data_IF_871383645787
#
_entry.id   IF_871383645787
#
_cell.length_a   1.000
_cell.length_b   1.000
_cell.length_c   1.000
_cell.angle_alpha   90.00
_cell.angle_beta   90.00
_cell.angle_gamma   90.00
#
_symmetry.space_group_name_H-M   'P 1'
#
loop_
_entity.id
_entity.type
_entity.pdbx_description
1 polymer ?
#
# COMPACT_ATOMS: atom_id res chain seq x y z
N UNK A 1 -5.36 -25.06 -24.99
CA UNK A 1 -5.67 -23.72 -25.11
C UNK A 1 -7.16 -23.70 -24.51
N UNK A 2 -8.48 -24.21 -23.91
CA UNK A 2 -8.75 -24.17 -23.11
C UNK A 2 -8.55 -24.61 -21.78
N UNK A 3 -7.69 -25.17 -21.16
CA UNK A 3 -7.38 -25.61 -19.50
C UNK A 3 -6.60 -23.82 -19.32
N UNK A 4 -6.16 -23.18 -20.55
CA UNK A 4 -5.34 -21.71 -20.43
C UNK A 4 -6.58 -20.85 -19.99
N UNK A 5 -7.67 -20.99 -20.59
CA UNK A 5 -8.75 -19.95 -20.63
C UNK A 5 -9.21 -20.65 -19.58
N UNK A 6 -9.65 -21.64 -19.10
CA UNK A 6 -10.38 -22.11 -17.79
C UNK A 6 -9.44 -21.67 -16.42
N UNK A 7 -8.55 -21.71 -16.58
CA UNK A 7 -7.11 -21.31 -15.17
C UNK A 7 -7.72 -19.72 -15.21
N UNK A 8 -7.57 -18.96 -16.62
CA UNK A 8 -7.30 -17.54 -16.37
C UNK A 8 -8.97 -16.79 -15.84
N UNK A 9 -10.50 -17.62 -16.52
CA UNK A 9 -11.51 -17.36 -15.77
C UNK A 9 -11.81 -17.35 -14.22
N UNK A 10 -10.95 -18.55 -13.60
CA UNK A 10 -11.55 -19.21 -12.25
C UNK A 10 -10.05 -18.45 -11.86
N UNK A 11 -9.18 -17.84 -12.03
CA UNK A 11 -8.43 -16.78 -11.66
C UNK A 11 -9.09 -15.52 -11.40
N UNK A 12 -9.72 -15.15 -12.79
CA UNK A 12 -10.39 -14.14 -12.48
C UNK A 12 -11.53 -13.80 -11.30
N UNK A 13 -12.44 -15.22 -11.18
CA UNK A 13 -13.57 -15.50 -10.69
C UNK A 13 -13.27 -15.04 -9.13
N UNK A 14 -12.07 -15.92 -8.95
CA UNK A 14 -11.70 -15.77 -7.61
C UNK A 14 -11.56 -14.27 -7.26
N UNK A 15 -10.57 -13.29 -8.12
CA UNK A 15 -10.12 -12.31 -7.95
C UNK A 15 -11.40 -10.94 -7.54
N UNK A 16 -12.82 -11.82 -7.64
CA UNK A 16 -13.69 -10.89 -7.77
C UNK A 16 -14.25 -10.97 -6.22
N UNK A 17 -13.81 -12.20 -4.95
CA UNK A 17 -14.22 -12.33 -3.71
C UNK A 17 -12.94 -12.00 -2.84
N UNK A 18 -11.81 -11.21 -3.46
CA UNK A 18 -10.89 -11.10 -2.45
C UNK A 18 -11.05 -9.76 -1.89
N UNK A 19 -11.96 -9.63 -1.15
CA UNK A 19 -12.19 -8.56 0.21
C UNK A 19 -11.98 -9.24 1.42
N UNK A 20 -11.14 -9.16 2.61
CA UNK A 20 -11.29 -10.26 4.26
C UNK A 20 -11.63 -8.92 5.18
N UNK A 21 -12.32 -9.08 5.66
CA UNK A 21 -12.47 -8.46 7.02
C UNK A 21 -12.08 -8.78 8.50
N UNK A 22 -10.78 -8.15 8.63
CA UNK A 22 -10.11 -8.14 9.63
C UNK A 22 -8.89 -6.84 10.29
N UNK A 23 -8.45 -6.59 11.31
CA UNK A 23 -7.74 -5.16 11.27
C UNK A 23 -6.04 -5.58 10.55
N UNK A 24 -5.65 -5.33 9.77
CA UNK A 24 -4.74 -5.64 8.78
C UNK A 24 -3.25 -5.24 9.72
N UNK A 25 -3.14 -5.01 11.46
CA UNK A 25 -2.51 -4.85 11.36
C UNK A 25 -1.98 -6.25 12.34
N UNK A 26 -2.61 -7.02 11.96
CA UNK A 26 -2.93 -8.35 12.81
C UNK A 26 -2.40 -9.23 11.99
N UNK A 27 -2.22 -8.62 10.24
CA UNK A 27 -1.34 -9.88 9.31
C UNK A 27 0.15 -10.23 9.66
N UNK A 28 0.82 -11.52 9.97
CA UNK A 28 1.98 -11.81 10.44
C UNK A 28 2.94 -12.41 9.41
N UNK A 29 2.00 -12.75 8.19
CA UNK A 29 2.90 -13.40 6.36
C UNK A 29 2.43 -12.48 5.57
N UNK A 30 3.26 -12.35 5.06
CA UNK A 30 2.96 -11.98 3.71
C UNK A 30 3.68 -10.32 3.43
N UNK A 31 3.05 -9.84 2.18
CA UNK A 31 3.69 -8.15 2.53
C UNK A 31 2.34 -7.26 2.21
N UNK A 32 2.47 -6.28 3.00
CA UNK A 32 1.39 -5.36 3.31
C UNK A 32 1.91 -3.70 2.61
N UNK A 33 1.14 -3.09 2.16
CA UNK A 33 1.43 -1.65 1.91
C UNK A 33 0.33 -0.72 2.00
N UNK A 34 1.08 0.12 2.40
CA UNK A 34 0.26 1.77 3.32
C UNK A 34 0.64 2.85 2.05
N UNK A 35 0.01 4.08 2.11
CA UNK A 35 0.06 5.30 1.55
C UNK A 35 0.96 5.71 3.06
N UNK A 36 1.90 6.75 2.65
CA UNK A 36 2.48 7.70 3.71
C UNK A 36 2.32 9.19 2.68
N UNK A 37 3.01 10.29 3.74
CA UNK A 37 3.16 11.42 2.51
C UNK A 37 4.50 11.69 2.60
N UNK A 38 5.01 12.56 2.35
CA UNK A 38 6.89 12.78 1.55
C UNK A 38 7.05 14.23 3.30
N UNK A 39 6.27 14.22 3.89
CA UNK A 39 6.71 15.96 4.94
C UNK A 39 6.93 15.21 6.41
N UNK A 40 7.47 13.69 6.06
CA UNK A 40 8.07 13.23 7.58
C UNK A 40 7.33 12.97 8.84
N UNK A 41 5.60 13.36 8.69
CA UNK A 41 4.81 12.97 9.48
C UNK A 41 4.00 11.92 9.56
N UNK A 42 4.08 11.32 10.43
CA UNK A 42 3.25 10.05 10.79
C UNK A 42 2.53 9.67 12.02
N UNK A 43 1.25 10.00 11.80
CA UNK A 43 0.80 9.80 13.71
C UNK A 43 -1.03 9.40 13.25
N UNK A 44 -1.46 9.21 12.23
CA UNK A 44 -3.28 8.83 11.98
C UNK A 44 -3.26 7.63 11.31
N UNK A 45 -5.04 7.32 11.52
CA UNK A 45 -5.12 5.95 10.38
C UNK A 45 -4.04 4.97 10.44
N UNK A 46 -4.41 3.96 9.14
CA UNK A 46 -3.43 3.19 9.23
C UNK A 46 -2.33 2.50 9.78
N UNK A 47 -1.52 4.15 9.69
CA UNK A 47 -0.05 3.83 9.33
C UNK A 47 -0.47 3.66 11.31
N UNK A 48 -0.91 5.10 11.58
CA UNK A 48 -0.55 4.55 13.44
C UNK A 48 -0.84 2.74 14.14
N UNK A 49 -1.86 2.60 13.21
CA UNK A 49 -2.24 1.14 13.54
C UNK A 49 -0.97 0.36 13.29
N UNK A 50 -0.63 0.51 12.21
CA UNK A 50 0.79 -0.70 11.93
C UNK A 50 1.86 -0.02 12.55
N UNK A 51 2.26 1.17 12.76
CA UNK A 51 3.58 1.44 13.64
C UNK A 51 3.42 0.91 15.36
N UNK A 52 1.88 0.86 15.75
CA UNK A 52 1.96 0.30 17.07
C UNK A 52 1.98 -0.75 17.43
N UNK A 53 1.69 -1.35 16.36
CA UNK A 53 2.05 -3.09 16.24
C UNK A 53 3.34 -3.71 15.98
N UNK A 54 4.10 -2.51 14.79
CA UNK A 54 5.17 -2.89 14.18
C UNK A 54 6.16 -1.13 14.29
N UNK A 55 6.69 -0.96 15.17
CA UNK A 55 7.35 0.52 15.38
C UNK A 55 8.35 0.87 14.61
N UNK A 56 9.31 -0.34 13.81
CA UNK A 56 9.99 -0.04 12.76
C UNK A 56 9.35 0.59 11.63
N UNK A 57 8.03 0.23 11.06
CA UNK A 57 7.30 1.23 10.13
C UNK A 57 7.40 2.20 10.09
N UNK A 58 7.14 3.04 11.77
CA UNK A 58 7.66 4.76 11.68
C UNK A 58 9.04 5.06 11.74
N UNK A 59 9.67 4.26 12.71
CA UNK A 59 10.90 4.07 12.78
C UNK A 59 11.87 4.72 11.18
N UNK A 60 11.85 3.51 10.85
CA UNK A 60 12.38 3.56 9.14
C UNK A 60 11.44 4.36 8.07
N UNK A 61 10.57 5.03 8.63
CA UNK A 61 10.40 6.14 7.96
C UNK A 61 10.65 7.54 8.00
N UNK A 62 11.21 7.49 9.24
CA UNK A 62 11.08 8.66 9.90
C UNK A 62 13.10 8.66 9.04
N UNK A 63 13.99 7.93 9.25
CA UNK A 63 15.10 7.31 9.27
C UNK A 63 15.68 7.70 7.72
N UNK A 64 14.52 7.92 6.71
CA UNK A 64 15.26 7.52 5.09
C UNK A 64 15.37 9.48 4.90
N UNK A 65 14.75 10.25 5.75
CA UNK A 65 14.70 11.88 5.57
C UNK A 65 16.21 12.05 5.61
N UNK A 66 17.02 10.92 6.47
CA UNK A 66 18.58 11.91 6.70
C UNK A 66 19.45 11.29 5.49
N UNK A 67 18.69 10.69 4.58
CA UNK A 67 19.75 9.87 3.73
C UNK A 67 20.05 11.03 2.59
N UNK A 68 21.31 11.86 1.68
CA UNK A 68 21.10 12.60 0.90
C UNK A 68 20.22 12.58 -0.10
N UNK A 69 20.26 11.18 -0.40
CA UNK A 69 19.34 10.73 -2.00
C UNK A 69 18.01 10.80 -1.17
N UNK A 70 17.24 10.96 -0.41
CA UNK A 70 15.77 11.20 0.02
C UNK A 70 15.71 12.40 1.29
N UNK A 71 16.48 13.61 1.53
CA UNK A 71 16.73 14.51 2.43
C UNK A 71 15.95 15.77 1.85
N UNK A 72 15.05 15.42 0.77
CA UNK A 72 13.66 16.78 0.41
C UNK A 72 12.15 15.77 0.21
N UNK A 73 11.27 16.41 0.57
CA UNK A 73 9.84 15.54 0.21
C UNK A 73 9.84 14.97 -1.35
N UNK A 74 10.18 16.06 -2.51
CA UNK A 74 10.56 16.06 -3.42
C UNK A 74 11.19 15.04 -4.10
N UNK A 75 12.44 14.11 -3.03
CA UNK A 75 13.06 13.31 -3.24
C UNK A 75 12.47 11.83 -2.83
N UNK A 76 11.68 12.05 -2.28
CA UNK A 76 10.98 11.08 -0.90
C UNK A 76 9.64 10.43 -2.01
N UNK A 77 9.18 11.31 -2.70
CA UNK A 77 7.50 11.26 -3.52
C UNK A 77 8.46 10.18 -4.66
N UNK A 78 7.49 9.06 -4.49
CA UNK A 78 7.05 8.06 -5.50
C UNK A 78 8.12 6.65 -4.64
N UNK A 79 8.43 7.22 -3.62
CA UNK A 79 9.45 6.20 -2.86
C UNK A 79 8.55 5.05 -2.70
N UNK A 80 9.39 3.60 -2.71
CA UNK A 80 8.00 2.56 -2.42
C UNK A 80 9.23 1.70 -1.20
N UNK A 81 9.27 2.30 -0.20
CA UNK A 81 10.31 1.67 0.90
C UNK A 81 9.88 0.48 1.61
N UNK A 82 10.24 -0.72 1.46
CA UNK A 82 10.36 -2.05 2.21
C UNK A 82 10.75 -1.83 3.56
N UNK A 83 9.82 -2.30 4.53
CA UNK A 83 10.33 -2.22 6.10
C UNK A 83 10.56 -4.24 6.27
N UNK A 84 11.14 -4.43 6.82
CA UNK A 84 11.33 -5.73 7.42
C UNK A 84 10.97 -5.67 8.49
N UNK A 85 9.96 -6.51 9.16
CA UNK A 85 9.45 -6.46 10.05
C UNK A 85 9.80 -8.02 10.81
N UNK A 86 9.58 -9.28 9.76
CA UNK A 86 9.96 -10.60 10.47
C UNK A 86 10.69 -11.28 9.43
N UNK A 87 11.05 -12.61 9.40
CA UNK A 87 11.70 -13.19 8.01
C UNK A 87 9.93 -13.43 6.86
N UNK A 88 9.08 -13.36 7.57
CA UNK A 88 7.49 -13.68 6.89
C UNK A 88 7.05 -12.16 6.60
N UNK A 89 7.42 -11.51 6.92
CA UNK A 89 6.44 -9.99 6.55
C UNK A 89 7.51 -9.00 6.82
N UNK A 90 7.04 -8.66 5.48
CA UNK A 90 7.82 -7.07 5.08
C UNK A 90 6.38 -5.67 5.21
N UNK A 91 6.48 -4.40 5.70
CA UNK A 91 5.65 -3.90 5.37
C UNK A 91 6.03 -2.36 4.63
N UNK A 92 5.72 -2.15 3.08
CA UNK A 92 5.83 -1.18 2.48
C UNK A 92 5.62 0.00 2.61
N UNK A 93 6.35 1.15 3.24
CA UNK A 93 5.98 2.52 2.86
C UNK A 93 5.41 3.11 1.63
N UNK A 94 4.08 3.69 0.92
CA UNK A 94 4.22 4.13 -0.48
C UNK A 94 4.13 5.62 -0.32
N UNK A 95 5.06 6.30 -0.95
CA UNK A 95 5.14 7.58 -0.57
C UNK A 95 4.49 8.48 -1.72
N UNK A 96 3.42 8.39 -2.00
CA UNK A 96 2.46 8.32 -2.86
C UNK A 96 1.26 9.59 -2.74
N UNK A 97 1.66 10.74 -1.58
CA UNK A 97 1.08 11.70 -1.36
C UNK A 97 2.18 12.79 -0.73
N UNK A 98 2.52 13.98 -1.84
CA UNK A 98 3.54 14.90 -1.15
C UNK A 98 3.14 15.37 -0.10
N UNK A 99 1.98 16.14 0.43
CA UNK A 99 1.55 16.83 1.40
C UNK A 99 0.50 16.20 1.79
N UNK A 100 0.64 16.61 3.05
CA UNK A 100 -1.06 16.08 3.76
C UNK A 100 -1.50 17.54 4.60
N UNK A 101 -3.29 16.93 5.13
CA UNK A 101 -3.70 17.78 5.46
C UNK A 101 -4.95 17.17 5.92
N UNK A 102 -6.29 18.25 6.24
CA UNK A 102 -7.40 17.96 6.68
C UNK A 102 -8.15 19.03 5.44
N UNK A 103 -8.17 19.21 4.59
CA UNK A 103 -9.00 19.61 3.41
C UNK A 103 -9.63 19.49 2.65
N UNK A 104 -10.75 18.83 2.67
CA UNK A 104 -11.58 17.70 2.11
C UNK A 104 -11.91 18.33 0.35
N UNK A 105 -11.37 19.58 -0.06
CA UNK A 105 -11.41 20.09 -1.22
C UNK A 105 -10.02 19.79 -1.87
N UNK A 106 -8.81 19.41 -1.06
CA UNK A 106 -7.46 19.21 -1.87
C UNK A 106 -7.81 17.86 -1.51
N UNK A 107 -7.06 17.20 -2.98
CA UNK A 107 -6.54 15.68 -2.94
C UNK A 107 -4.89 15.60 -2.98
N UNK A 108 -4.54 15.16 -1.90
CA UNK A 108 -3.60 14.83 -1.21
C UNK A 108 -3.00 13.82 -2.29
N UNK A 109 -3.41 13.03 -2.07
CA UNK A 109 -3.00 11.32 -3.06
C UNK A 109 -2.72 11.78 -4.68
N UNK A 110 -1.68 11.36 -4.61
CA UNK A 110 -1.44 11.51 -6.13
C UNK A 110 -1.84 9.73 -6.74
N UNK A 111 -2.60 9.62 -7.77
CA UNK A 111 -3.12 8.04 -7.79
C UNK A 111 -2.73 7.43 -9.02
N UNK A 112 -1.87 8.35 -9.74
CA UNK A 112 -0.92 7.73 -10.40
C UNK A 112 0.40 7.03 -10.14
N UNK A 113 1.04 7.89 -9.02
CA UNK A 113 2.14 7.74 -7.90
C UNK A 113 1.73 6.33 -6.91
N UNK A 114 0.42 6.26 -6.83
CA UNK A 114 -0.02 5.03 -5.96
C UNK A 114 -0.46 3.76 -6.82
N UNK A 115 -1.09 4.05 -7.81
CA UNK A 115 -1.13 2.73 -8.74
C UNK A 115 0.40 2.27 -8.93
N UNK A 116 0.98 3.22 -9.54
CA UNK A 116 2.10 2.57 -9.80
C UNK A 116 2.93 1.96 -8.83
N UNK A 117 3.08 2.33 -8.02
CA UNK A 117 3.32 1.58 -6.45
C UNK A 117 2.53 0.22 -6.06
N UNK A 118 1.42 0.44 -5.97
CA UNK A 118 0.54 -0.30 -6.33
C UNK A 118 1.16 -2.00 -7.16
N UNK A 119 1.60 -1.65 -8.56
CA UNK A 119 1.74 -2.75 -9.20
C UNK A 119 3.45 -2.98 -9.05
N UNK A 120 4.05 -2.12 -8.71
CA UNK A 120 5.61 -2.60 -8.14
C UNK A 120 5.29 -3.59 -7.22
N UNK A 121 5.04 -3.29 -6.34
CA UNK A 121 4.21 -4.01 -4.80
C UNK A 121 3.83 -5.36 -5.39
N UNK A 122 2.84 -5.53 -5.98
CA UNK A 122 1.95 -6.84 -6.48
C UNK A 122 3.27 -7.61 -6.93
N UNK A 123 4.35 -7.18 -8.55
CA UNK A 123 4.79 -7.27 -8.61
C UNK A 123 6.11 -8.24 -8.05
N UNK A 124 6.34 -7.47 -6.62
CA UNK A 124 7.40 -7.77 -5.72
C UNK A 124 6.86 -9.22 -5.27
N UNK A 125 5.24 -9.40 -4.67
CA UNK A 125 4.84 -10.26 -4.18
C UNK A 125 4.86 -11.06 -4.57
N UNK A 126 4.50 -11.36 -5.96
CA UNK A 126 4.17 -12.65 -7.36
C UNK A 126 5.63 -13.28 -7.06
N UNK A 127 6.83 -12.47 -7.01
CA UNK A 127 8.20 -12.89 -7.29
C UNK A 127 8.90 -13.94 -6.58
N UNK A 128 8.11 -13.57 -5.47
CA UNK A 128 8.71 -13.68 -3.60
C UNK A 128 7.39 -15.19 -3.25
N UNK A 129 6.39 -15.30 -4.04
CA UNK A 129 5.07 -16.13 -3.94
C UNK A 129 4.32 -15.75 -2.89
N UNK A 130 4.51 -14.46 -2.27
CA UNK A 130 3.50 -13.96 -0.66
C UNK A 130 2.21 -13.18 -1.34
N UNK A 131 1.38 -13.47 -0.13
CA UNK A 131 0.27 -12.96 -0.38
C UNK A 131 -0.11 -11.21 0.32
N UNK A 132 -0.09 -10.35 -0.47
CA UNK A 132 0.03 -9.17 -0.71
C UNK A 132 -1.33 -8.15 -0.54
N UNK A 133 -1.35 -7.64 0.47
CA UNK A 133 -2.09 -7.05 1.06
C UNK A 133 -2.37 -5.38 1.48
N UNK A 134 -3.68 -4.66 1.19
CA UNK A 134 -3.56 -3.44 1.18
C UNK A 134 -4.75 -2.63 2.27
N UNK A 135 -4.70 -1.72 2.76
CA UNK A 135 -5.78 -1.27 3.17
C UNK A 135 -7.22 -1.02 2.54
N UNK A 136 -8.55 -1.68 2.74
CA UNK A 136 -9.62 -0.81 2.05
C UNK A 136 -9.57 1.07 2.45
N UNK A 137 -9.72 1.12 1.18
CA UNK A 137 -9.37 2.91 0.51
C UNK A 137 -7.80 3.75 1.15
N UNK A 138 -7.69 2.59 0.54
CA UNK A 138 -5.87 3.00 0.46
C UNK A 138 -5.44 4.55 -0.02
N UNK A 139 -5.18 5.71 0.48
CA UNK A 139 -5.19 7.00 -0.11
C UNK A 139 -6.35 7.66 -0.19
N UNK A 140 -7.75 7.36 -0.02
CA UNK A 140 -8.61 7.65 -0.04
C UNK A 140 -9.54 8.17 0.52
N UNK A 141 -9.09 8.23 2.82
CA UNK A 141 -9.30 8.70 3.58
C UNK A 141 -9.21 10.11 3.76
N UNK A 142 -8.17 10.82 4.67
CA UNK A 142 -8.21 12.32 4.39
C UNK A 142 -7.14 12.86 3.84
N UNK A 143 -6.37 11.36 2.66
CA UNK A 143 -5.95 12.16 1.43
C UNK A 143 -6.93 12.41 0.31
N UNK A 144 -8.20 12.39 0.55
CA UNK A 144 -9.28 12.28 -0.72
C UNK A 144 -8.62 11.49 -1.96
N UNK A 145 -8.12 10.70 -2.13
CA UNK A 145 -8.33 9.52 -3.41
C UNK A 145 -9.58 9.56 -3.56
N UNK A 146 -9.64 9.46 -4.85
CA UNK A 146 -10.88 8.40 -5.48
C UNK A 146 -10.89 7.01 -5.64
N UNK A 147 -11.81 6.23 -4.80
CA UNK A 147 -11.78 5.11 -3.91
C UNK A 147 -11.97 3.64 -5.35
N UNK A 148 -12.84 4.62 -6.25
CA UNK A 148 -14.08 3.92 -7.39
C UNK A 148 -12.88 3.65 -8.10
N UNK A 149 -11.87 4.53 -8.41
CA UNK A 149 -10.61 4.20 -9.43
C UNK A 149 -9.26 3.48 -9.06
N UNK A 150 -9.24 3.39 -7.82
CA UNK A 150 -7.98 2.75 -7.14
C UNK A 150 -8.68 1.27 -6.88
N UNK A 151 -9.62 1.04 -6.34
CA UNK A 151 -10.49 -0.29 -6.33
C UNK A 151 -10.51 -0.86 -7.29
N UNK A 152 -10.81 -0.56 -8.38
CA UNK A 152 -10.80 -0.93 -9.83
C UNK A 152 -9.13 -1.21 -10.31
N UNK A 153 -8.66 -0.49 -10.46
CA UNK A 153 -7.42 -1.16 -10.79
C UNK A 153 -6.51 -2.05 -9.67
N UNK A 154 -6.96 -1.74 -8.24
CA UNK A 154 -6.55 -3.11 -7.40
C UNK A 154 -7.26 -4.58 -7.99
N UNK A 155 -8.42 -4.68 -8.38
CA UNK A 155 -9.02 -5.56 -9.04
C UNK A 155 -8.77 -6.17 -10.68
N UNK A 156 -8.67 -5.28 -11.23
CA UNK A 156 -8.07 -5.27 -12.45
C UNK A 156 -6.87 -6.21 -13.18
N UNK A 157 -6.00 -5.06 -12.63
CA UNK A 157 -4.57 -4.92 -12.69
C UNK A 157 -3.51 -6.17 -11.79
N UNK A 158 -4.27 -6.50 -10.74
CA UNK A 158 -3.51 -7.13 -9.36
C UNK A 158 -3.77 -8.37 -8.75
N UNK A 159 -2.97 -8.81 -8.24
CA UNK A 159 -3.72 -10.19 -7.32
C UNK A 159 -3.63 -9.47 -6.00
N UNK A 160 -3.64 -8.42 -5.53
CA UNK A 160 -3.65 -7.23 -4.18
C UNK A 160 -5.09 -7.66 -3.38
N UNK A 161 -4.83 -8.23 -2.24
CA UNK A 161 -6.16 -8.61 -1.49
C UNK A 161 -6.41 -7.49 -0.47
N UNK A 162 -7.88 -6.46 -0.68
CA UNK A 162 -8.16 -5.44 -0.17
C UNK A 162 -8.51 -6.21 1.45
N UNK A 163 -8.45 -5.73 2.71
CA UNK A 163 -8.40 -5.73 3.79
C UNK A 163 -8.99 -4.37 4.37
N UNK A 164 -10.41 -4.33 5.19
CA UNK A 164 -11.15 -3.44 6.01
C UNK A 164 -11.61 -4.55 7.32
N UNK A 165 -11.94 -3.71 8.10
CA UNK A 165 -12.22 -3.66 9.20
C UNK A 165 -14.21 -4.06 8.84
#
# INVERSE_FOLDING_TARGET
SILIFATHYFHLFIRRFFMIRKDISTITHGVIMHQVNCQNKMGAGVAKALYNTYPQVKTEYHQIAYQPQFNTPQKRFGLLQPVKITDDLVIFNSFSQLDYGRNKSIKYTDEEVLMTNLQRFDEYAKYHHLPAYVPERIGCGLANGNWSTIKTFIETETDIIIVGL
#
